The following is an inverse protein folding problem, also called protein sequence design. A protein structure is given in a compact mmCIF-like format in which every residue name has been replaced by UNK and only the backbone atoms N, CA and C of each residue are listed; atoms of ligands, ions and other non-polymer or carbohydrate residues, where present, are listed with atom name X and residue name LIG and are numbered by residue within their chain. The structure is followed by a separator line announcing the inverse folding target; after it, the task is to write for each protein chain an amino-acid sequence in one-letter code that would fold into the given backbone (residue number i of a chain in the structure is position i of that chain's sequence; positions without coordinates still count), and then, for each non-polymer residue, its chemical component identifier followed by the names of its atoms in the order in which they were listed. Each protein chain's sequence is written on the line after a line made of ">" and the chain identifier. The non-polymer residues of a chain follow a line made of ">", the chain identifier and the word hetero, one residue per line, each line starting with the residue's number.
data_IF_301445820032
#
_entry.id   IF_301445820032
#
_cell.length_a   1.000
_cell.length_b   1.000
_cell.length_c   1.000
_cell.angle_alpha   90.00
_cell.angle_beta   90.00
_cell.angle_gamma   90.00
#
_symmetry.space_group_name_H-M   'P 1'
#
loop_
_entity.id
_entity.type
_entity.pdbx_description
1 polymer ?
#
# COMPACT_ATOMS: atom_id res chain seq x y z
N UNK A 1 -5.73 18.54 -37.71
CA UNK A 1 -6.41 18.02 -36.97
C UNK A 1 -7.06 18.15 -35.04
N UNK A 2 -7.29 17.52 -34.68
CA UNK A 2 -7.71 17.30 -33.22
C UNK A 2 -6.56 17.07 -32.44
N UNK A 3 -5.65 16.09 -33.21
CA UNK A 3 -4.53 15.55 -32.04
C UNK A 3 -3.29 16.08 -32.98
N UNK A 4 -3.03 17.11 -33.92
CA UNK A 4 -1.80 17.50 -34.48
C UNK A 4 -1.00 17.99 -32.88
N UNK A 5 -1.07 18.82 -31.91
CA UNK A 5 -0.50 18.77 -31.48
C UNK A 5 -0.44 18.17 -29.94
N UNK A 6 -1.03 17.13 -30.00
CA UNK A 6 -0.73 16.33 -28.86
C UNK A 6 0.77 16.12 -28.61
N UNK A 7 1.14 16.70 -27.30
CA UNK A 7 2.42 16.15 -27.11
C UNK A 7 2.88 14.53 -26.22
N UNK A 8 4.17 14.01 -26.84
CA UNK A 8 4.46 13.12 -26.43
C UNK A 8 4.84 13.04 -24.89
N UNK A 9 4.38 12.18 -24.00
CA UNK A 9 4.59 12.16 -22.63
C UNK A 9 5.98 12.14 -22.24
N UNK A 10 6.33 12.25 -21.05
CA UNK A 10 7.91 12.50 -20.46
C UNK A 10 8.32 10.65 -20.76
N UNK A 11 9.69 10.32 -20.76
CA UNK A 11 10.32 9.06 -20.94
C UNK A 11 9.67 8.38 -19.51
N UNK A 12 9.61 7.14 -19.58
CA UNK A 12 9.48 6.21 -18.71
C UNK A 12 10.32 5.52 -18.65
N UNK A 13 11.76 5.13 -17.86
CA UNK A 13 13.03 4.66 -18.12
C UNK A 13 12.37 3.22 -17.50
N UNK A 14 11.22 3.08 -16.34
CA UNK A 14 11.00 1.18 -16.33
C UNK A 14 10.34 0.87 -17.57
N UNK A 15 9.23 1.69 -18.13
CA UNK A 15 8.92 1.22 -19.32
C UNK A 15 10.05 0.40 -20.20
N UNK A 16 10.86 1.60 -20.64
CA UNK A 16 11.89 1.32 -21.66
C UNK A 16 12.73 -0.13 -21.67
N UNK A 17 13.63 -0.01 -20.40
CA UNK A 17 13.84 -1.03 -19.79
C UNK A 17 12.97 -2.79 -19.71
N UNK A 18 11.50 -2.21 -19.55
CA UNK A 18 10.99 -3.44 -19.79
C UNK A 18 10.87 -3.98 -20.70
N UNK A 19 10.40 -3.30 -22.14
CA UNK A 19 10.23 -2.95 -23.23
C UNK A 19 11.79 -3.95 -23.81
N UNK A 20 12.79 -3.40 -23.27
CA UNK A 20 14.32 -4.17 -23.95
C UNK A 20 14.47 -5.76 -23.36
N UNK A 21 14.01 -5.46 -21.92
CA UNK A 21 14.36 -6.80 -21.68
C UNK A 21 13.33 -8.14 -22.04
N UNK A 22 12.06 -7.68 -22.62
CA UNK A 22 11.17 -8.44 -23.24
C UNK A 22 11.71 -8.87 -24.81
N UNK A 23 12.25 -8.03 -25.60
CA UNK A 23 12.58 -8.19 -26.62
C UNK A 23 13.82 -8.95 -27.11
N UNK A 24 14.73 -8.70 -25.82
CA UNK A 24 15.68 -9.74 -25.58
C UNK A 24 15.61 -10.98 -25.88
N UNK A 25 16.26 -11.66 -27.34
CA UNK A 25 16.40 -13.11 -27.34
C UNK A 25 17.64 -13.62 -26.66
N UNK A 26 18.44 -13.53 -26.25
CA UNK A 26 19.22 -13.89 -25.73
C UNK A 26 19.27 -14.76 -24.24
N UNK A 27 19.28 -16.51 -24.75
CA UNK A 27 19.05 -17.26 -23.62
C UNK A 27 19.21 -16.99 -22.19
N UNK A 28 20.74 -16.37 -22.00
CA UNK A 28 21.19 -16.17 -20.87
C UNK A 28 21.07 -15.17 -20.38
N UNK A 29 19.67 -14.56 -20.69
CA UNK A 29 19.36 -12.69 -20.36
C UNK A 29 19.01 -13.01 -18.82
N UNK A 30 18.72 -11.78 -17.89
CA UNK A 30 18.38 -11.90 -16.79
C UNK A 30 17.73 -10.04 -16.81
N UNK A 31 16.58 -10.32 -16.36
CA UNK A 31 15.74 -9.55 -16.14
C UNK A 31 15.52 -9.01 -14.54
N UNK A 32 16.63 -8.22 -14.23
CA UNK A 32 16.73 -7.21 -12.72
C UNK A 32 15.60 -6.08 -12.66
N UNK A 33 15.13 -5.85 -12.96
CA UNK A 33 14.17 -4.37 -13.62
C UNK A 33 13.23 -4.41 -13.18
N UNK A 34 11.85 -5.28 -13.04
CA UNK A 34 10.53 -5.04 -12.78
C UNK A 34 10.81 -5.78 -11.04
N UNK A 35 10.67 -5.20 -9.89
CA UNK A 35 10.23 -6.29 -8.80
C UNK A 35 9.35 -7.02 -8.82
N UNK A 36 9.33 -8.14 -9.13
CA UNK A 36 8.41 -9.43 -9.82
C UNK A 36 9.39 -10.48 -8.68
N UNK A 37 8.77 -10.88 -7.91
CA UNK A 37 9.47 -12.12 -7.18
C UNK A 37 9.05 -13.52 -8.35
N UNK A 38 10.12 -13.87 -8.51
CA UNK A 38 9.98 -14.98 -9.39
C UNK A 38 11.20 -16.81 -8.85
N UNK A 39 10.37 -17.46 -9.66
CA UNK A 39 10.92 -18.55 -9.20
C UNK A 39 12.06 -18.74 -9.41
N UNK A 40 12.80 -20.50 -9.11
CA UNK A 40 13.82 -21.20 -9.62
C UNK A 40 14.83 -20.82 -11.21
N UNK A 41 13.56 -20.52 -12.03
CA UNK A 41 13.56 -21.06 -13.64
C UNK A 41 13.18 -19.31 -13.90
N UNK A 42 13.21 -18.01 -12.91
CA UNK A 42 12.98 -17.11 -13.68
C UNK A 42 11.41 -16.68 -13.85
N UNK A 43 10.42 -17.02 -13.11
CA UNK A 43 8.82 -17.42 -14.24
C UNK A 43 8.43 -16.90 -12.62
N UNK A 44 6.95 -16.44 -12.91
CA UNK A 44 5.87 -16.51 -11.81
C UNK A 44 5.88 -17.89 -10.66
N UNK A 45 6.31 -17.02 -9.53
CA UNK A 45 5.94 -18.15 -8.50
C UNK A 45 4.57 -17.84 -8.03
N UNK A 46 3.47 -18.97 -8.00
CA UNK A 46 2.53 -18.79 -7.90
C UNK A 46 2.52 -19.86 -6.60
N UNK A 47 1.85 -18.95 -5.55
CA UNK A 47 2.29 -19.34 -4.08
C UNK A 47 0.95 -20.81 -3.95
N UNK A 48 1.61 -21.73 -2.74
CA UNK A 48 0.23 -22.93 -2.80
C UNK A 48 -1.26 -22.11 -2.35
N UNK A 49 -1.20 -21.41 -1.01
CA UNK A 49 -2.32 -20.72 -1.01
C UNK A 49 -2.97 -20.16 -2.33
N UNK A 50 -2.64 -19.61 -2.93
CA UNK A 50 -3.36 -19.04 -4.33
C UNK A 50 -3.66 -20.03 -5.09
N UNK A 51 -3.07 -20.85 -5.42
CA UNK A 51 -3.39 -22.18 -6.30
C UNK A 51 -4.72 -22.44 -5.31
N UNK A 52 -4.99 -23.06 -4.30
CA UNK A 52 -6.10 -23.26 -3.76
C UNK A 52 -6.93 -22.32 -3.43
N UNK A 53 -6.42 -21.75 -3.50
CA UNK A 53 -7.82 -20.34 -3.97
C UNK A 53 -8.51 -20.41 -4.87
N UNK A 54 -7.44 -20.12 -6.06
CA UNK A 54 -8.18 -20.05 -7.36
C UNK A 54 -8.83 -21.77 -7.70
N UNK A 55 -8.39 -22.74 -7.44
CA UNK A 55 -9.28 -23.97 -7.24
C UNK A 55 -10.69 -23.92 -6.65
N UNK A 56 -10.91 -23.50 -5.31
CA UNK A 56 -11.76 -23.30 -4.41
C UNK A 56 -12.85 -22.30 -5.36
N UNK A 57 -12.73 -20.63 -5.77
CA UNK A 57 -13.31 -20.01 -6.37
C UNK A 57 -13.88 -20.73 -7.68
N UNK A 58 -12.88 -21.64 -8.60
CA UNK A 58 -13.74 -22.34 -9.73
C UNK A 58 -14.39 -23.38 -9.57
N UNK A 59 -14.61 -23.65 -8.70
CA UNK A 59 -15.37 -25.01 -7.92
C UNK A 59 -17.13 -24.23 -7.19
N UNK A 60 -16.78 -23.24 -6.88
CA UNK A 60 -17.72 -22.25 -6.27
C UNK A 60 -18.65 -21.93 -6.75
N UNK A 61 -17.61 -20.77 -8.05
CA UNK A 61 -18.44 -19.60 -9.46
C UNK A 61 -19.24 -18.41 -8.67
N UNK A 62 -18.03 -17.37 -7.80
CA UNK A 62 -18.84 -16.77 -7.26
C UNK A 62 -19.20 -15.73 -7.93
N UNK A 63 -19.87 -15.80 -9.09
CA UNK A 63 -20.21 -15.04 -10.59
C UNK A 63 -18.91 -13.80 -10.70
N UNK A 64 -19.80 -12.91 -11.39
CA UNK A 64 -19.42 -11.67 -12.02
C UNK A 64 -20.18 -10.22 -11.47
N UNK A 65 -20.70 -10.12 -10.61
CA UNK A 65 -21.35 -9.01 -10.12
C UNK A 65 -20.72 -8.11 -9.70
N UNK A 66 -20.97 -6.62 -10.16
CA UNK A 66 -20.26 -5.59 -8.94
C UNK A 66 -20.52 -5.69 -7.50
N UNK A 67 -19.34 -5.50 -7.04
CA UNK A 67 -19.60 -5.39 -5.69
C UNK A 67 -19.54 -4.13 -5.38
N UNK A 68 -19.64 -3.90 -4.40
CA UNK A 68 -20.03 -2.56 -3.45
C UNK A 68 -18.98 -1.45 -3.85
N UNK A 69 -19.02 -0.48 -3.89
CA UNK A 69 -18.27 0.84 -4.62
C UNK A 69 -17.46 0.98 -3.61
N UNK A 70 -17.41 0.61 -2.11
CA UNK A 70 -16.28 0.06 -1.37
C UNK A 70 -15.11 -0.91 -1.19
N UNK A 71 -15.66 -1.69 -1.57
CA UNK A 71 -15.12 -3.29 -1.88
C UNK A 71 -16.05 -3.92 -1.09
N UNK A 72 -15.17 -4.89 -0.96
CA UNK A 72 -16.28 -6.44 0.07
C UNK A 72 -15.58 -6.16 1.49
N UNK A 73 -16.51 -6.57 2.47
CA UNK A 73 -16.64 -5.97 3.56
C UNK A 73 -15.05 -6.96 4.53
N UNK A 74 -15.50 -7.91 4.06
CA UNK A 74 -14.82 -9.58 4.36
C UNK A 74 -13.48 -9.40 4.07
N UNK A 75 -13.14 -9.09 3.21
CA UNK A 75 -11.85 -8.53 2.65
C UNK A 75 -11.15 -7.51 3.23
N UNK A 76 -11.89 -6.66 3.40
CA UNK A 76 -11.22 -4.54 4.64
C UNK A 76 -10.82 -5.36 5.82
N UNK A 77 -11.72 -6.02 6.36
CA UNK A 77 -11.55 -6.69 7.81
C UNK A 77 -10.25 -7.46 7.80
N UNK A 78 -10.37 -8.61 6.98
CA UNK A 78 -8.49 -9.39 6.72
C UNK A 78 -7.95 -8.68 6.34
N UNK A 79 -7.45 -7.69 5.67
CA UNK A 79 -6.67 -6.54 5.04
C UNK A 79 -6.60 -5.45 6.29
N UNK A 80 -7.27 -4.73 6.97
CA UNK A 80 -6.66 -4.34 8.10
C UNK A 80 -6.42 -4.84 9.15
N UNK A 81 -6.90 -6.31 9.30
CA UNK A 81 -6.16 -7.12 10.50
C UNK A 81 -4.67 -7.17 10.27
N UNK A 82 -4.65 -7.59 9.22
CA UNK A 82 -2.97 -7.83 8.50
C UNK A 82 -2.09 -6.85 8.80
N UNK A 83 -2.61 -5.44 8.14
CA UNK A 83 -1.49 -4.34 9.04
C UNK A 83 -2.10 -4.00 10.50
N UNK A 84 -2.94 -3.86 11.21
CA UNK A 84 -3.22 -3.63 12.59
C UNK A 84 -2.90 -4.53 13.65
N UNK A 85 -2.73 -5.55 13.24
CA UNK A 85 -2.88 -7.05 14.09
C UNK A 85 -4.34 -6.94 14.39
N UNK A 86 -4.29 -8.73 14.98
CA UNK A 86 -5.55 -9.02 15.81
C UNK A 86 -6.24 -8.83 16.98
N UNK A 87 -7.53 -8.29 17.29
CA UNK A 87 -7.59 -7.77 18.44
C UNK A 87 -6.92 -6.66 18.73
N UNK A 88 -6.46 -5.37 18.04
CA UNK A 88 -6.04 -4.37 18.37
C UNK A 88 -7.20 -3.28 18.37
N UNK A 89 -6.94 -2.69 19.95
CA UNK A 89 -7.29 -1.82 20.16
C UNK A 89 -8.15 -0.36 19.25
N UNK A 90 -7.32 -0.42 17.76
CA UNK A 90 -7.61 0.68 17.35
C UNK A 90 -8.79 0.25 16.20
N UNK A 91 -8.94 -1.28 15.85
CA UNK A 91 -9.84 -1.68 15.06
C UNK A 91 -10.87 -2.01 15.81
N UNK A 92 -10.98 -2.09 16.96
CA UNK A 92 -12.22 -2.21 18.38
C UNK A 92 -12.92 -0.73 18.38
N UNK A 93 -11.63 0.18 18.36
CA UNK A 93 -12.09 1.52 18.93
C UNK A 93 -13.40 2.13 17.85
N UNK A 94 -13.63 1.39 16.39
CA UNK A 94 -14.15 2.11 15.28
C UNK A 94 -13.67 3.45 14.51
N UNK A 95 -12.86 3.54 14.73
CA UNK A 95 -12.37 5.00 14.49
C UNK A 95 -11.05 4.48 12.73
N UNK A 96 -11.72 3.55 12.58
CA UNK A 96 -10.72 2.86 10.87
C UNK A 96 -11.61 3.10 9.59
N UNK A 97 -11.21 3.67 8.92
CA UNK A 97 -12.22 3.70 7.73
C UNK A 97 -11.70 3.21 6.59
N UNK A 98 -11.80 2.11 5.77
CA UNK A 98 -11.32 1.01 5.24
C UNK A 98 -11.95 1.29 4.02
N UNK A 99 -11.32 1.18 2.41
CA UNK A 99 -11.94 0.86 1.27
C UNK A 99 -11.01 0.14 0.16
N UNK A 100 -11.31 -0.26 -0.25
CA UNK A 100 -10.60 -1.14 -1.70
C UNK A 100 -10.38 -0.51 -2.63
N UNK A 101 -8.80 -0.47 -2.98
CA UNK A 101 -8.37 0.05 -4.32
C UNK A 101 -7.71 -0.66 -5.23
N UNK A 102 -7.11 -0.41 -6.18
CA UNK A 102 -6.78 -0.56 -6.94
C UNK A 102 -5.15 -1.01 -6.57
N UNK A 103 -4.66 -2.08 -5.92
CA UNK A 103 -3.58 -1.95 -5.56
C UNK A 103 -3.04 -1.15 -4.88
N UNK A 104 -1.33 -1.00 -4.67
CA UNK A 104 -1.14 -0.13 -3.94
C UNK A 104 -1.09 1.66 -4.89
N UNK A 105 -0.58 1.16 -5.69
CA UNK A 105 -0.86 2.55 -6.68
C UNK A 105 -2.25 3.25 -6.88
N UNK A 106 -3.29 2.80 -6.89
CA UNK A 106 -4.50 3.36 -6.43
C UNK A 106 -5.26 3.89 -5.06
N UNK A 107 -4.17 3.55 -4.13
CA UNK A 107 -4.73 3.67 -2.77
C UNK A 107 -3.81 5.22 -2.94
N UNK A 108 -3.09 5.21 -2.65
CA UNK A 108 -1.92 6.61 -3.06
C UNK A 108 -2.81 7.46 -3.51
N UNK A 109 -3.10 7.14 -4.76
CA UNK A 109 -3.88 8.16 -5.53
C UNK A 109 -5.33 8.30 -5.04
N UNK A 110 -6.26 7.48 -4.53
CA UNK A 110 -7.15 7.76 -4.00
C UNK A 110 -6.92 8.44 -2.38
N UNK A 111 -5.60 7.99 -1.86
CA UNK A 111 -5.38 9.35 -0.42
C UNK A 111 -5.01 10.48 -0.99
N UNK A 112 -3.89 10.70 -1.39
CA UNK A 112 -3.79 12.18 -2.20
C UNK A 112 -5.39 13.49 -2.75
N UNK A 113 -6.04 12.47 -3.79
CA UNK A 113 -7.09 13.03 -4.24
C UNK A 113 -7.86 13.44 -2.67
N UNK A 114 -7.84 12.25 -1.89
CA UNK A 114 -9.02 12.86 -0.59
C UNK A 114 -7.94 14.17 0.13
N UNK A 115 -6.88 14.06 0.37
CA UNK A 115 -6.10 15.01 1.12
C UNK A 115 -6.14 16.41 0.01
N UNK A 116 -5.83 16.72 -1.09
CA UNK A 116 -6.13 17.32 -1.85
C UNK A 116 -7.54 18.11 -1.43
N UNK A 117 -8.21 17.55 -1.53
CA UNK A 117 -9.47 18.03 -0.83
C UNK A 117 -9.85 18.59 0.41
N UNK A 118 -9.21 17.80 1.33
CA UNK A 118 -9.43 18.00 2.63
C UNK A 118 -8.49 18.63 3.27
N UNK A 119 -7.31 19.17 2.88
CA UNK A 119 -6.16 19.75 3.26
C UNK A 119 -5.90 20.78 2.34
N UNK A 120 -5.62 22.08 2.67
CA UNK A 120 -5.39 23.76 1.97
C UNK A 120 -3.46 23.72 1.78
N UNK A 121 -2.93 23.47 0.59
CA UNK A 121 -1.54 24.18 0.07
C UNK A 121 -0.51 23.42 0.49
N UNK A 122 -0.77 22.34 -0.25
CA UNK A 122 0.29 21.21 -0.36
C UNK A 122 1.31 21.67 -1.44
N UNK A 123 2.35 21.63 -0.48
CA UNK A 123 3.81 21.37 -1.30
C UNK A 123 4.77 20.05 -1.23
N UNK A 124 5.57 19.85 -2.13
CA UNK A 124 6.19 18.80 -2.36
C UNK A 124 7.42 19.04 -1.95
N UNK A 125 7.87 18.21 -1.02
CA UNK A 125 9.80 18.27 -0.62
C UNK A 125 9.92 16.58 -0.62
N UNK A 126 11.17 16.52 -1.22
CA UNK A 126 11.70 14.72 -0.84
C UNK A 126 13.40 15.42 -0.36
N UNK A 127 13.13 14.18 0.41
CA UNK A 127 14.91 14.30 1.18
C UNK A 127 15.30 12.77 1.10
N UNK A 128 16.50 13.26 -0.04
CA UNK A 128 17.14 11.70 -0.48
C UNK A 128 18.73 12.21 -0.54
N UNK A 129 19.77 11.47 0.41
CA UNK A 129 21.24 11.46 0.03
C UNK A 129 21.71 10.21 -0.68
N UNK A 130 22.45 10.01 -1.67
CA UNK A 130 22.82 9.10 -2.33
C UNK A 130 24.08 8.97 -1.86
N UNK A 131 24.65 9.18 -0.99
CA UNK A 131 26.28 9.03 -0.96
C UNK A 131 26.73 8.15 0.05
N UNK A 132 25.73 7.06 0.87
CA UNK A 132 25.93 5.94 1.81
C UNK A 132 24.97 5.04 1.91
N UNK A 133 24.46 4.77 0.55
CA UNK A 133 23.41 3.41 0.50
C UNK A 133 22.35 3.50 2.00
N UNK A 134 22.48 4.20 3.26
CA UNK A 134 21.75 4.40 4.25
C UNK A 134 21.31 5.39 4.05
N UNK A 135 19.64 4.99 5.32
CA UNK A 135 19.55 6.02 5.82
C UNK A 135 20.20 7.24 6.27
N UNK A 136 20.03 8.59 5.62
CA UNK A 136 20.49 9.89 6.08
C UNK A 136 19.39 10.23 7.08
N UNK A 137 19.91 9.83 8.76
CA UNK A 137 18.91 9.94 9.37
C UNK A 137 18.62 11.13 9.69
N UNK A 138 20.68 12.44 9.76
CA UNK A 138 19.84 13.83 9.78
C UNK A 138 18.91 13.86 9.30
N UNK A 139 19.42 14.31 8.08
CA UNK A 139 18.45 14.86 7.40
C UNK A 139 16.81 14.24 7.03
N UNK A 140 16.59 13.34 7.59
CA UNK A 140 15.29 12.74 8.07
C UNK A 140 14.71 13.66 9.05
N UNK A 141 15.49 13.85 10.36
CA UNK A 141 14.83 14.80 10.69
C UNK A 141 15.22 16.60 11.06
N UNK A 142 16.00 16.60 10.24
CA UNK A 142 16.21 17.93 9.41
C UNK A 142 14.81 18.62 8.62
N UNK A 143 14.38 17.27 7.55
CA UNK A 143 12.96 17.68 7.00
C UNK A 143 11.85 17.54 7.82
N UNK A 144 11.66 17.20 9.00
CA UNK A 144 10.59 16.91 10.01
C UNK A 144 10.52 18.00 11.08
N UNK A 145 11.80 18.78 11.07
CA UNK A 145 12.02 20.06 11.74
C UNK A 145 11.97 21.34 10.85
N UNK A 146 12.33 21.32 9.47
CA UNK A 146 11.81 22.19 8.57
C UNK A 146 10.04 22.42 8.11
N UNK A 147 9.34 21.48 8.47
CA UNK A 147 8.20 21.16 8.10
C UNK A 147 6.80 21.74 8.59
N UNK A 148 6.27 22.78 8.39
CA UNK A 148 5.10 23.61 8.80
C UNK A 148 4.27 22.45 9.68
N UNK A 149 3.23 22.84 10.43
CA UNK A 149 2.48 22.13 11.12
C UNK A 149 1.38 21.49 10.04
N UNK A 150 1.13 20.73 10.14
CA UNK A 150 -0.28 19.99 9.45
C UNK A 150 0.65 19.81 8.26
N UNK A 151 1.80 19.37 7.70
CA UNK A 151 2.15 18.70 6.66
C UNK A 151 2.69 17.35 6.61
N UNK A 152 2.58 16.63 5.16
CA UNK A 152 2.08 14.91 5.22
C UNK A 152 3.74 14.52 4.80
N UNK A 153 3.78 13.64 5.62
CA UNK A 153 4.94 12.77 5.52
C UNK A 153 4.59 11.73 5.03
N UNK A 154 5.17 11.28 3.90
CA UNK A 154 5.06 9.73 2.52
C UNK A 154 6.00 9.05 3.69
N UNK A 155 5.47 7.86 3.87
CA UNK A 155 6.68 6.86 4.57
C UNK A 155 6.45 5.59 4.32
N UNK A 156 7.69 4.74 3.83
CA UNK A 156 7.56 3.36 3.30
C UNK A 156 7.68 2.60 4.54
N UNK A 157 6.61 1.68 5.00
CA UNK A 157 6.41 0.62 6.26
C UNK A 157 7.83 -0.28 6.85
N UNK A 158 8.25 -0.50 5.61
CA UNK A 158 9.23 -1.18 5.36
C UNK A 158 9.91 -1.63 3.86
N UNK A 159 10.93 -2.39 3.87
CA UNK A 159 11.56 -3.05 2.41
C UNK A 159 11.34 -1.38 1.73
N UNK A 160 12.26 -0.29 1.91
CA UNK A 160 12.45 0.70 1.44
C UNK A 160 12.74 0.58 -0.09
N UNK A 161 11.72 0.93 -0.89
CA UNK A 161 12.03 0.84 -2.34
C UNK A 161 12.55 2.31 -2.73
N UNK A 162 13.50 2.61 -3.83
CA UNK A 162 14.39 1.68 -4.00
C UNK A 162 16.04 0.75 -3.09
N UNK A 163 16.05 1.54 -2.14
CA UNK A 163 17.10 1.28 -1.43
C UNK A 163 17.40 0.17 -0.38
N UNK A 164 16.31 -0.45 0.24
CA UNK A 164 15.76 -1.29 1.28
C UNK A 164 16.32 -0.96 2.15
N UNK A 165 16.65 0.24 2.78
CA UNK A 165 17.19 1.21 4.02
C UNK A 165 16.52 1.27 4.85
N UNK A 166 15.69 0.37 5.39
CA UNK A 166 14.81 0.73 6.82
C UNK A 166 15.00 1.26 8.00
N UNK A 167 14.51 2.32 8.87
CA UNK A 167 14.23 2.65 9.85
C UNK A 167 14.66 1.40 10.76
N UNK A 168 15.17 1.57 11.92
CA UNK A 168 15.13 0.50 13.05
C UNK A 168 14.10 1.07 13.93
N UNK A 169 13.66 0.22 14.76
CA UNK A 169 12.77 0.62 15.84
C UNK A 169 13.12 1.80 16.80
N UNK A 170 13.51 1.92 17.12
CA UNK A 170 14.00 3.30 17.72
C UNK A 170 14.01 4.87 16.91
N UNK A 171 14.54 4.39 15.85
CA UNK A 171 14.48 5.73 15.07
C UNK A 171 12.95 5.55 14.92
N UNK A 172 11.58 4.82 14.66
CA UNK A 172 11.08 4.90 14.59
C UNK A 172 10.11 4.99 15.14
N UNK A 173 10.25 5.29 16.52
CA UNK A 173 9.86 6.00 18.24
C UNK A 173 10.30 7.44 18.15
N UNK A 174 11.69 7.72 17.59
CA UNK A 174 12.33 9.55 17.95
C UNK A 174 11.05 9.57 16.63
N UNK A 175 10.84 8.97 15.08
CA UNK A 175 10.28 9.82 14.32
C UNK A 175 8.86 10.35 14.80
N UNK A 176 8.51 9.40 15.11
CA UNK A 176 7.01 9.62 16.11
C UNK A 176 7.02 10.78 17.33
N UNK A 177 7.73 10.55 18.04
CA UNK A 177 8.15 11.72 18.86
C UNK A 177 7.89 13.53 18.26
N UNK A 178 8.71 13.28 17.37
CA UNK A 178 9.44 14.69 16.52
C UNK A 178 7.70 14.87 15.80
N UNK A 179 7.48 13.97 14.77
CA UNK A 179 6.52 14.48 14.21
C UNK A 179 4.67 15.08 14.75
N UNK A 180 5.10 13.98 16.36
CA UNK A 180 3.61 14.57 16.85
C UNK A 180 3.98 16.19 17.41
N UNK A 181 5.27 16.44 18.11
CA UNK A 181 5.74 17.40 18.26
C UNK A 181 5.52 18.49 17.46
N UNK A 182 5.59 18.36 15.79
CA UNK A 182 5.44 19.23 14.63
C UNK A 182 3.88 19.17 14.29
N UNK A 183 3.02 18.35 14.64
CA UNK A 183 1.68 18.07 14.36
C UNK A 183 1.80 17.54 12.77
N UNK A 184 2.45 16.88 12.66
CA UNK A 184 2.64 16.43 11.24
C UNK A 184 1.70 15.24 10.76
N UNK A 185 1.24 15.01 9.39
CA UNK A 185 0.34 14.28 9.34
C UNK A 185 1.08 12.75 8.23
N UNK A 186 1.06 11.73 9.17
CA UNK A 186 1.82 9.84 8.07
C UNK A 186 0.64 9.55 7.37
N UNK A 187 1.23 9.41 5.85
CA UNK A 187 0.93 8.52 4.99
C UNK A 187 1.91 7.28 5.06
N UNK A 188 1.18 6.30 5.31
CA UNK A 188 2.12 5.02 4.66
C UNK A 188 1.58 4.20 3.86
N UNK A 189 2.97 3.56 2.58
CA UNK A 189 2.92 3.43 1.79
C UNK A 189 3.66 1.50 2.04
N UNK A 190 2.11 0.88 2.11
CA UNK A 190 2.89 -0.76 2.05
C UNK A 190 2.97 -1.84 1.38
N UNK A 191 4.02 -1.76 0.90
CA UNK A 191 4.02 -2.32 -0.84
C UNK A 191 4.67 -3.80 -0.20
N UNK A 192 5.28 -4.21 0.88
CA UNK A 192 6.02 -5.41 0.97
C UNK A 192 5.67 -6.08 2.66
N UNK A 193 4.94 -5.90 3.37
CA UNK A 193 4.77 -6.12 4.47
C UNK A 193 4.51 -7.80 4.68
N UNK A 194 5.64 -8.69 4.98
CA UNK A 194 6.29 -10.05 4.96
C UNK A 194 7.18 -10.09 4.95
N UNK A 195 7.86 -9.53 3.62
CA UNK A 195 9.07 -9.90 2.82
C UNK A 195 10.57 -8.91 3.87
N UNK A 196 10.17 -8.53 4.39
CA UNK A 196 11.60 -7.85 5.19
C UNK A 196 11.48 -8.73 6.50
N UNK A 197 11.25 -8.29 7.48
CA UNK A 197 11.45 -9.11 8.66
C UNK A 197 10.38 -10.15 9.22
N UNK A 198 9.50 -10.00 8.84
CA UNK A 198 8.34 -10.49 9.04
C UNK A 198 6.91 -9.62 9.15
N UNK A 199 5.57 -10.25 9.52
CA UNK A 199 4.02 -9.58 9.26
C UNK A 199 4.00 -8.50 10.56
N UNK A 200 4.64 -9.10 11.36
CA UNK A 200 4.34 -7.58 12.40
C UNK A 200 5.63 -6.69 12.29
N UNK A 201 6.66 -7.26 12.34
CA UNK A 201 7.96 -6.87 12.42
C UNK A 201 7.82 -5.50 11.28
N UNK A 202 7.33 -5.51 9.99
CA UNK A 202 7.17 -5.08 8.79
C UNK A 202 6.30 -4.01 9.04
N UNK A 203 5.81 -3.77 10.05
CA UNK A 203 4.66 -2.50 10.19
C UNK A 203 4.65 -2.16 11.60
N UNK A 204 5.97 -2.53 12.33
CA UNK A 204 6.10 -2.35 13.59
C UNK A 204 6.33 -0.16 13.76
N UNK A 205 6.77 0.59 12.66
CA UNK A 205 6.23 1.81 12.51
C UNK A 205 4.72 2.52 12.51
N UNK A 206 4.53 2.13 11.17
CA UNK A 206 2.74 2.22 11.76
C UNK A 206 2.07 1.55 12.93
N UNK A 207 2.37 1.00 13.56
CA UNK A 207 1.40 0.27 14.59
C UNK A 207 2.06 1.07 15.69
N UNK A 208 3.37 1.82 16.26
CA UNK A 208 3.52 2.50 16.99
C UNK A 208 2.83 3.53 16.91
N UNK A 209 3.06 4.19 15.63
CA UNK A 209 1.95 5.39 15.04
C UNK A 209 0.86 5.65 15.74
N UNK A 210 -0.20 4.43 14.82
CA UNK A 210 -1.02 4.65 15.46
C UNK A 210 -1.19 4.25 17.43
N UNK A 211 -0.84 3.98 17.72
CA UNK A 211 -0.48 3.85 19.37
C UNK A 211 -0.02 4.65 20.06
N UNK A 212 0.49 5.72 19.23
CA UNK A 212 0.81 7.09 20.04
C UNK A 212 -0.33 8.45 20.18
N UNK A 213 -1.35 7.55 19.11
CA UNK A 213 -2.80 7.92 19.02
C UNK A 213 -2.69 8.80 17.37
N UNK A 214 -1.62 9.03 16.61
CA UNK A 214 -1.88 10.01 15.25
C UNK A 214 -3.25 9.66 14.74
N UNK A 215 -3.45 10.41 13.67
CA UNK A 215 -4.57 10.70 12.22
C UNK A 215 -3.33 9.84 11.64
N UNK A 216 -3.81 8.74 10.33
CA UNK A 216 -2.94 8.75 9.19
C UNK A 216 -3.72 7.84 8.47
N UNK A 217 -2.89 7.76 7.03
CA UNK A 217 -3.70 7.17 6.09
C UNK A 217 -2.26 5.52 5.74
N UNK A 218 -2.93 4.52 5.18
CA UNK A 218 -2.32 3.21 5.34
C UNK A 218 -2.41 2.77 3.68
N UNK A 219 -1.81 2.99 2.50
CA UNK A 219 -2.10 2.50 1.27
C UNK A 219 -1.65 0.70 1.51
N UNK A 220 -1.92 0.04 1.20
CA UNK A 220 -1.75 -1.45 1.16
C UNK A 220 -1.83 -1.62 -0.10
N UNK A 221 -1.04 -2.96 -0.41
CA UNK A 221 -0.30 -3.60 -1.47
C UNK A 221 -1.20 -5.19 -1.20
N UNK A 222 -1.77 -6.03 -2.09
CA UNK A 222 -1.32 -7.79 -2.15
C UNK A 222 -0.30 -8.08 -3.33
N UNK A 223 0.18 -7.33 -3.74
CA UNK A 223 1.00 -7.25 -5.08
C UNK A 223 2.00 -8.37 -4.97
N UNK A 224 3.00 -8.38 -3.78
CA UNK A 224 3.92 -8.46 -3.54
C UNK A 224 3.76 -9.43 -2.68
N UNK A 225 2.84 -9.40 -1.37
CA UNK A 225 3.31 -10.69 -0.71
C UNK A 225 2.09 -11.61 -1.07
N UNK A 226 1.28 -11.41 -1.89
CA UNK A 226 0.35 -12.37 -2.48
C UNK A 226 1.27 -12.85 -4.10
N UNK A 227 2.11 -12.73 -4.55
CA UNK A 227 1.91 -12.50 -5.99
C UNK A 227 0.98 -11.99 -6.94
N UNK A 228 -0.24 -11.16 -6.03
CA UNK A 228 -1.26 -11.01 -7.07
C UNK A 228 -0.77 -9.34 -7.64
N UNK A 229 0.35 -9.73 -9.14
CA UNK A 229 1.01 -8.19 -9.44
C UNK A 229 -0.39 -7.53 -9.79
N UNK A 230 -1.21 -8.91 -11.49
CA UNK A 230 -1.69 -8.21 -12.32
C UNK A 230 -3.48 -7.85 -11.84
N UNK A 231 -3.75 -8.36 -10.84
CA UNK A 231 -5.10 -8.50 -9.94
C UNK A 231 -5.36 -7.47 -9.58
N UNK A 232 -4.53 -6.13 -8.98
CA UNK A 232 -4.32 -5.29 -8.94
C UNK A 232 -5.02 -5.02 -7.27
N UNK A 233 -5.07 -5.88 -6.41
CA UNK A 233 -5.80 -5.57 -5.22
C UNK A 233 -4.93 -5.13 -4.15
N UNK A 234 -5.88 -4.28 -3.86
CA UNK A 234 -5.18 -3.51 -2.57
C UNK A 234 -6.14 -2.86 -1.69
N UNK A 235 -6.13 -2.18 -0.75
CA UNK A 235 -6.61 -1.43 0.23
C UNK A 235 -5.73 0.18 0.89
N UNK A 236 -6.96 0.78 1.04
CA UNK A 236 -6.46 2.03 1.92
C UNK A 236 -7.54 1.98 3.48
N UNK A 237 -6.64 2.49 4.52
CA UNK A 237 -6.83 2.63 5.59
C UNK A 237 -6.75 3.81 6.17
N UNK A 238 -7.82 4.79 6.88
CA UNK A 238 -7.57 5.94 7.74
C UNK A 238 -8.25 5.51 9.11
N UNK A 239 -7.05 5.81 9.80
CA UNK A 239 -7.51 6.13 11.25
C UNK A 239 -7.72 7.46 11.45
N UNK A 240 -8.84 7.93 12.12
CA UNK A 240 -9.84 9.13 12.41
C UNK A 240 -9.66 8.98 14.06
N UNK A 241 -9.80 10.01 13.91
CA UNK A 241 -9.63 10.54 15.56
C UNK A 241 -11.47 10.41 16.37
N UNK A 242 -11.88 10.37 15.54
CA UNK A 242 -13.75 9.47 16.26
C UNK A 242 -14.31 8.76 15.32
N UNK A 243 -15.13 8.50 15.79
CA UNK A 243 -16.32 6.62 14.86
C UNK A 243 -17.03 7.98 14.37
N UNK A 244 -17.39 9.12 14.19
CA UNK A 244 -18.17 9.97 13.62
C UNK A 244 -17.17 10.81 12.30
N UNK A 245 -15.75 11.03 12.56
CA UNK A 245 -15.38 11.27 11.54
C UNK A 245 -14.36 9.93 10.63
N UNK A 246 -14.55 9.17 11.18
CA UNK A 246 -13.93 7.93 10.32
C UNK A 246 -15.28 7.43 9.52
N UNK A 247 -16.72 8.15 10.02
CA UNK A 247 -18.02 7.38 8.86
C UNK A 247 -18.13 8.74 7.71
N UNK A 248 -17.70 9.84 7.74
CA UNK A 248 -17.36 10.84 7.05
C UNK A 248 -16.50 10.53 6.25
N UNK A 249 -15.29 10.31 6.04
CA UNK A 249 -14.12 9.86 5.99
C UNK A 249 -14.47 8.65 4.91
N UNK A 250 -15.15 7.93 5.20
CA UNK A 250 -15.16 6.02 4.56
C UNK A 250 -16.39 6.95 3.68
N UNK A 251 -17.60 7.35 3.72
CA UNK A 251 -17.89 8.38 2.64
C UNK A 251 -17.53 9.34 1.39
N UNK A 252 -16.99 9.92 1.99
CA UNK A 252 -16.24 10.61 1.06
C UNK A 252 -14.47 9.54 0.42
N UNK A 253 -14.21 8.84 0.64
CA UNK A 253 -13.27 7.63 -0.37
C UNK A 253 -14.26 7.01 -1.21
N UNK A 254 -15.90 6.47 -0.73
CA UNK A 254 -16.59 5.64 -1.03
C UNK A 254 -17.33 6.61 -2.61
N UNK A 255 -17.33 8.26 -2.75
CA UNK A 255 -17.73 8.73 -3.46
C UNK A 255 -16.65 8.89 -4.33
N UNK A 256 -14.73 9.39 -3.45
CA UNK A 256 -13.90 9.47 -4.67
C UNK A 256 -14.16 7.99 -5.13
N UNK A 257 -13.81 6.71 -4.76
CA UNK A 257 -13.90 5.86 -5.63
C UNK A 257 -14.87 5.17 -6.78
N UNK A 258 -16.12 6.35 -6.73
CA UNK A 258 -17.58 6.16 -7.37
C UNK A 258 -16.69 6.63 -9.17
N UNK A 259 -16.53 8.27 -8.53
CA UNK A 259 -15.96 9.03 -9.73
C UNK A 259 -14.51 8.84 -10.63
N UNK A 260 -13.78 7.99 -9.87
CA UNK A 260 -12.37 7.31 -10.58
C UNK A 260 -13.12 6.34 -11.04
N UNK A 261 -13.23 5.33 -10.71
CA UNK A 261 -13.30 3.82 -11.56
C UNK A 261 -14.32 2.90 -10.86
N UNK A 262 -15.66 3.49 -10.29
CA UNK A 262 -16.76 3.23 -9.99
C UNK A 262 -17.09 2.48 -8.57
N UNK A 263 -16.04 1.33 -8.59
CA UNK A 263 -15.79 -0.26 -8.23
C UNK A 263 -14.66 -0.94 -8.32
N UNK A 264 -14.04 -1.44 -7.30
CA UNK A 264 -12.80 -2.20 -7.58
C UNK A 264 -13.48 -3.62 -7.77
N UNK A 265 -12.01 -4.25 -8.58
CA UNK A 265 -11.74 -5.83 -9.08
C UNK A 265 -12.39 -6.67 -7.76
N UNK A 266 -13.07 -7.72 -8.39
CA UNK A 266 -13.42 -8.61 -7.15
C UNK A 266 -12.49 -9.59 -7.12
N UNK A 267 -11.90 -9.94 -8.01
CA UNK A 267 -11.53 -11.60 -7.88
C UNK A 267 -9.65 -11.54 -7.24
N UNK A 268 -9.37 -10.67 -7.32
CA UNK A 268 -8.43 -10.33 -6.31
C UNK A 268 -8.69 -10.20 -4.57
N UNK A 269 -9.69 -9.54 -4.37
CA UNK A 269 -10.29 -9.21 -3.17
C UNK A 269 -10.92 -10.80 -2.41
N UNK A 270 -11.22 -11.76 -3.55
CA UNK A 270 -11.76 -12.88 -3.42
C UNK A 270 -11.06 -13.85 -3.00
N UNK A 271 -9.71 -14.25 -3.92
CA UNK A 271 -8.62 -14.94 -3.45
C UNK A 271 -8.24 -14.28 -1.90
N UNK A 272 -7.76 -13.25 -1.78
CA UNK A 272 -7.11 -12.92 -0.54
C UNK A 272 -8.04 -13.20 0.28
N UNK A 273 -9.38 -12.98 0.50
CA UNK A 273 -10.32 -13.45 1.48
C UNK A 273 -10.85 -14.88 1.82
N UNK A 274 -10.50 -15.59 0.46
CA UNK A 274 -10.14 -17.05 0.32
C UNK A 274 -9.39 -17.60 1.78
N UNK A 275 -8.01 -17.43 1.25
CA UNK A 275 -6.23 -17.59 1.70
C UNK A 275 -7.11 -16.67 3.35
N UNK A 276 -7.85 -15.87 3.56
CA UNK A 276 -7.18 -14.62 4.92
C UNK A 276 -8.25 -15.80 6.38
N UNK A 277 -9.43 -16.08 5.46
CA UNK A 277 -10.53 -16.61 6.13
C UNK A 277 -10.71 -18.14 6.14
N UNK A 278 -9.51 -18.89 6.03
CA UNK A 278 -9.34 -20.12 6.20
C UNK A 278 -8.09 -20.51 6.72
N UNK A 279 -8.17 -20.63 8.55
CA UNK A 279 -6.50 -20.93 9.40
C UNK A 279 -5.81 -21.72 8.30
N UNK A 280 -6.05 -22.88 7.67
CA UNK A 280 -4.77 -23.65 7.12
C UNK A 280 -4.58 -23.09 5.70
N UNK A 281 -5.23 -22.19 4.96
CA UNK A 281 -4.70 -21.54 4.05
C UNK A 281 -4.14 -20.16 3.94
N UNK A 282 -4.38 -19.54 5.22
CA UNK A 282 -3.53 -18.64 6.10
C UNK A 282 -2.29 -19.09 6.68
N UNK A 283 -1.98 -19.82 7.30
CA UNK A 283 -1.20 -20.87 7.66
C UNK A 283 0.17 -21.22 7.02
N UNK A 284 -0.77 -21.53 5.25
CA UNK A 284 0.27 -22.07 4.14
C UNK A 284 1.09 -20.69 3.27
N UNK A 285 0.03 -19.61 3.33
CA UNK A 285 0.51 -18.42 3.02
C UNK A 285 1.43 -17.50 3.50
#
# INVERSE_FOLDING_TARGET
>A
MFFDNVQQGAPDVMYELKLRADGDTNPNKVDLGVGIYRNEQGLYHELKALKDAKDHLAATNPNHDYEVTTGNAEYLRNAARIVFGNSSNILESGRVASVQTISGTGSIHIALMFLSRSVQGLEKTVHYSPDTGRVDWNSVLEAVHGAAPDSIFILQACCHNPTAADFSQDQWKTLAKEMNDRRLFPLFDMAYQGLGNGLDEDVFGLRHFAQEGFELLACQTFSKSFGLYGERVGALHAICPTVQVASAVHDQLRFLIRSEFSSSPAYGARLVTTILSDPKRELIW
#
